data_IF_795561937799
#
_entry.id   IF_795561937799
#
_cell.length_a   1.000
_cell.length_b   1.000
_cell.length_c   1.000
_cell.angle_alpha   90.00
_cell.angle_beta   90.00
_cell.angle_gamma   90.00
#
_symmetry.space_group_name_H-M   'P 1'
#
loop_
_entity.id
_entity.type
_entity.pdbx_description
1 polymer ?
#
# COMPACT_ATOMS: atom_id res chain seq x y z
N UNK A 1 -30.96 3.94 -6.38
CA UNK A 1 -30.33 5.04 -6.32
C UNK A 1 -28.50 5.07 -6.21
N UNK A 2 -28.11 3.84 -5.14
CA UNK A 2 -26.25 4.12 -4.70
C UNK A 2 -25.71 3.00 -6.02
N UNK A 3 -26.03 2.07 -6.77
CA UNK A 3 -25.39 2.13 -7.87
C UNK A 3 -25.47 3.22 -9.26
N UNK A 4 -26.88 4.04 -9.20
CA UNK A 4 -26.37 5.49 -9.90
C UNK A 4 -25.26 6.44 -10.07
N UNK A 5 -24.71 6.57 -8.40
CA UNK A 5 -24.15 7.61 -8.38
C UNK A 5 -22.18 6.90 -8.42
N UNK A 6 -22.37 5.14 -8.16
CA UNK A 6 -20.90 5.08 -8.47
C UNK A 6 -20.52 4.86 -9.80
N UNK A 7 -21.06 4.64 -10.91
CA UNK A 7 -20.97 4.69 -12.58
C UNK A 7 -20.58 5.90 -12.77
N UNK A 8 -20.89 7.36 -12.35
CA UNK A 8 -21.35 8.94 -12.47
C UNK A 8 -19.64 9.80 -11.89
N UNK A 9 -19.22 8.43 -10.82
CA UNK A 9 -18.27 8.72 -9.87
C UNK A 9 -17.18 8.71 -10.57
N UNK A 10 -16.87 7.25 -11.24
CA UNK A 10 -15.96 6.48 -12.44
C UNK A 10 -15.78 7.16 -13.65
N UNK A 11 -16.95 7.99 -13.98
CA UNK A 11 -16.96 8.87 -15.18
C UNK A 11 -16.08 10.18 -15.31
N UNK A 12 -16.81 10.83 -13.50
CA UNK A 12 -15.99 12.00 -13.86
C UNK A 12 -14.18 12.16 -13.14
N UNK A 13 -14.28 10.75 -12.38
CA UNK A 13 -13.04 10.51 -12.41
C UNK A 13 -11.62 10.19 -13.67
N UNK A 14 -12.50 9.75 -14.64
CA UNK A 14 -11.76 9.61 -16.11
C UNK A 14 -11.44 10.92 -16.78
N UNK A 15 -12.35 11.70 -16.78
CA UNK A 15 -12.39 13.17 -16.96
C UNK A 15 -11.23 14.40 -16.50
N UNK A 16 -11.17 13.84 -15.37
CA UNK A 16 -10.40 15.49 -14.29
C UNK A 16 -8.63 14.51 -14.50
N UNK A 17 -8.58 13.27 -14.82
CA UNK A 17 -7.04 13.21 -15.41
C UNK A 17 -6.53 13.55 -16.49
N UNK A 18 -7.49 14.46 -17.30
CA UNK A 18 -7.37 14.98 -18.43
C UNK A 18 -6.95 16.74 -18.40
N UNK A 19 -7.28 16.94 -17.47
CA UNK A 19 -7.39 18.62 -17.56
C UNK A 19 -6.59 19.30 -16.25
N UNK A 20 -5.49 19.55 -16.05
CA UNK A 20 -4.50 20.08 -15.56
C UNK A 20 -5.27 21.22 -14.74
N UNK A 21 -5.79 22.12 -15.64
CA UNK A 21 -6.86 23.33 -14.99
C UNK A 21 -7.31 23.31 -14.12
N UNK A 22 -8.31 21.89 -13.48
CA UNK A 22 -8.96 21.22 -12.71
C UNK A 22 -8.47 20.84 -11.49
N UNK A 23 -7.07 20.37 -12.14
CA UNK A 23 -6.64 20.20 -10.55
C UNK A 23 -5.70 20.80 -10.16
N UNK A 24 -5.44 21.97 -11.06
CA UNK A 24 -4.65 23.70 -10.50
C UNK A 24 -5.76 24.35 -10.04
N UNK A 25 -7.10 24.08 -10.07
CA UNK A 25 -8.09 24.62 -9.18
C UNK A 25 -8.10 24.43 -7.62
N UNK A 26 -8.24 22.75 -8.04
CA UNK A 26 -8.81 21.87 -6.33
C UNK A 26 -7.23 22.08 -5.50
N UNK A 27 -6.54 22.37 -5.93
CA UNK A 27 -4.96 22.93 -5.34
C UNK A 27 -5.06 24.38 -4.97
N UNK A 28 -5.56 25.05 -5.76
CA UNK A 28 -5.74 26.45 -5.48
C UNK A 28 -6.90 27.60 -5.07
N UNK A 29 -7.88 27.28 -4.29
CA UNK A 29 -8.92 28.13 -3.93
C UNK A 29 -9.70 27.40 -2.53
N UNK A 30 -9.94 28.39 -2.00
CA UNK A 30 -10.57 29.07 -0.74
C UNK A 30 -11.90 28.87 -0.80
N UNK A 31 -12.38 27.93 0.88
CA UNK A 31 -13.60 27.35 1.30
C UNK A 31 -14.87 27.66 0.60
N UNK A 32 -14.76 28.96 0.14
CA UNK A 32 -15.90 29.66 -0.19
C UNK A 32 -16.28 29.28 -1.35
N UNK A 33 -15.34 28.81 -2.42
CA UNK A 33 -16.04 28.35 -4.07
C UNK A 33 -16.71 27.29 -3.58
N UNK A 34 -16.85 26.20 -2.51
CA UNK A 34 -17.17 25.18 -2.31
C UNK A 34 -18.34 25.22 -1.21
N UNK A 35 -18.66 26.69 -0.46
CA UNK A 35 -19.37 27.16 0.05
C UNK A 35 -20.79 27.68 -1.46
N UNK A 36 -19.89 28.02 -2.36
CA UNK A 36 -20.51 28.64 -3.42
C UNK A 36 -21.52 27.43 -4.89
N UNK A 37 -20.43 26.46 -4.73
CA UNK A 37 -21.24 25.19 -5.15
C UNK A 37 -21.93 24.49 -4.56
N UNK A 38 -22.19 24.52 -2.98
CA UNK A 38 -23.36 23.78 -2.52
C UNK A 38 -24.44 24.99 -2.39
N UNK A 39 -24.10 26.08 -2.25
CA UNK A 39 -25.54 26.78 -2.35
C UNK A 39 -26.22 26.99 -3.67
N UNK A 40 -25.07 26.77 -4.41
CA UNK A 40 -26.01 26.33 -6.41
C UNK A 40 -26.57 25.14 -6.49
N UNK A 41 -25.79 24.24 -5.54
CA UNK A 41 -26.96 22.77 -5.55
C UNK A 41 -28.36 22.79 -4.71
N UNK A 42 -28.33 23.65 -3.53
CA UNK A 42 -29.59 23.99 -3.10
C UNK A 42 -30.40 24.75 -3.93
N UNK A 43 -30.23 25.42 -4.84
CA UNK A 43 -30.57 26.51 -5.53
C UNK A 43 -31.46 26.00 -6.35
N UNK A 44 -30.38 25.09 -7.32
CA UNK A 44 -30.63 23.80 -8.13
C UNK A 44 -31.87 23.12 -7.53
N UNK A 45 -31.83 22.80 -6.65
CA UNK A 45 -33.12 22.05 -5.54
C UNK A 45 -34.45 22.37 -5.63
N UNK A 46 -34.31 23.19 -5.28
CA UNK A 46 -35.73 24.49 -5.37
C UNK A 46 -36.35 24.57 -6.46
N UNK A 47 -35.49 24.85 -7.63
CA UNK A 47 -36.09 25.03 -9.29
C UNK A 47 -36.33 23.53 -9.90
N UNK A 48 -35.62 22.26 -9.43
CA UNK A 48 -36.28 21.11 -10.27
C UNK A 48 -37.98 20.73 -9.38
N UNK A 49 -37.67 21.23 -8.31
CA UNK A 49 -39.02 21.16 -7.55
C UNK A 49 -40.34 22.05 -7.94
N UNK A 50 -39.64 23.27 -8.11
CA UNK A 50 -40.62 24.26 -9.27
C UNK A 50 -40.89 23.63 -10.47
N UNK A 51 -39.60 23.62 -11.35
CA UNK A 51 -40.48 22.92 -12.68
C UNK A 51 -41.26 22.04 -12.80
N UNK A 52 -40.71 20.75 -11.50
CA UNK A 52 -41.80 19.77 -11.42
C UNK A 52 -43.62 19.75 -10.85
N UNK A 53 -43.84 20.62 -10.74
CA UNK A 53 -45.10 21.63 -10.22
C UNK A 53 -45.65 21.87 -11.31
N UNK A 54 -44.82 23.07 -12.10
CA UNK A 54 -45.08 23.60 -13.26
C UNK A 54 -45.62 22.10 -14.28
N UNK A 55 -44.12 21.41 -14.25
CA UNK A 55 -44.85 19.89 -15.05
C UNK A 55 -46.35 19.34 -15.03
N UNK A 56 -46.79 19.35 -13.67
CA UNK A 56 -47.82 18.55 -12.78
C UNK A 56 -48.72 19.97 -13.54
N UNK A 57 -49.02 20.85 -13.27
CA UNK A 57 -49.80 22.05 -13.92
C UNK A 57 -50.29 21.75 -15.52
N UNK A 58 -49.23 21.81 -16.71
CA UNK A 58 -49.32 21.40 -17.89
C UNK A 58 -49.90 20.27 -18.05
N UNK A 59 -49.51 19.42 -17.62
CA UNK A 59 -50.30 17.77 -17.77
C UNK A 59 -51.64 17.94 -17.39
N UNK A 60 -51.83 18.71 -16.41
CA UNK A 60 -53.39 18.64 -16.29
C UNK A 60 -54.74 19.68 -17.44
N UNK A 61 -53.23 20.44 -17.76
CA UNK A 61 -53.97 21.35 -18.65
C UNK A 61 -54.08 20.57 -20.05
N UNK A 62 -53.19 19.80 -20.39
CA UNK A 62 -53.15 18.70 -21.55
C UNK A 62 -54.61 17.61 -21.25
N UNK A 63 -54.57 16.90 -20.27
CA UNK A 63 -56.34 16.53 -20.21
C UNK A 63 -57.19 16.68 -20.29
N UNK A 64 -57.48 18.51 -20.00
CA UNK A 64 -58.27 19.42 -20.29
C UNK A 64 -58.64 19.96 -21.45
N UNK A 65 -57.53 19.83 -22.34
CA UNK A 65 -57.84 20.81 -23.62
C UNK A 65 -58.22 19.88 -24.53
N UNK A 66 -59.40 19.95 -25.11
CA UNK A 66 -60.07 19.43 -25.96
C UNK A 66 -60.29 19.52 -27.39
N UNK A 67 -58.94 20.25 -28.03
CA UNK A 67 -58.66 19.98 -29.20
C UNK A 67 -57.09 20.66 -30.19
N UNK A 68 -56.78 20.34 -31.29
CA UNK A 68 -55.74 19.86 -31.95
C UNK A 68 -54.31 21.10 -31.71
N UNK A 69 -54.69 22.31 -31.91
CA UNK A 69 -53.19 23.79 -31.96
C UNK A 69 -53.48 23.46 -30.08
N UNK A 70 -53.98 23.70 -29.22
CA UNK A 70 -53.84 24.22 -27.90
C UNK A 70 -53.00 22.73 -27.12
N UNK A 71 -53.56 21.77 -27.96
CA UNK A 71 -52.62 20.42 -27.86
C UNK A 71 -51.51 19.86 -27.85
N UNK A 72 -51.59 20.63 -28.99
CA UNK A 72 -49.90 20.87 -29.61
C UNK A 72 -49.21 20.75 -28.99
N UNK A 73 -49.76 22.52 -28.69
CA UNK A 73 -48.58 24.05 -27.78
C UNK A 73 -48.22 23.29 -26.45
N UNK A 74 -49.32 22.75 -26.07
CA UNK A 74 -49.44 21.85 -24.55
C UNK A 74 -48.10 21.18 -24.39
N UNK A 75 -48.62 20.05 -25.78
CA UNK A 75 -47.11 19.08 -25.75
C UNK A 75 -46.01 19.56 -25.66
N UNK A 76 -45.62 20.36 -26.56
CA UNK A 76 -44.38 20.90 -26.63
C UNK A 76 -43.94 21.92 -25.30
N UNK A 77 -44.69 22.37 -24.86
CA UNK A 77 -44.62 22.80 -23.56
C UNK A 77 -43.94 22.07 -22.44
N UNK A 78 -44.69 20.73 -22.57
CA UNK A 78 -44.38 19.68 -21.85
C UNK A 78 -42.76 19.18 -22.10
N UNK A 79 -42.87 18.84 -23.21
CA UNK A 79 -41.58 18.14 -24.19
C UNK A 79 -40.09 19.40 -23.60
N UNK A 80 -40.53 20.63 -24.01
CA UNK A 80 -39.33 21.46 -23.22
C UNK A 80 -39.16 21.82 -21.52
N UNK A 81 -40.44 21.66 -20.92
CA UNK A 81 -39.82 21.28 -19.46
C UNK A 81 -39.50 20.00 -18.98
N UNK A 82 -39.66 18.93 -19.56
CA UNK A 82 -39.02 17.64 -19.55
C UNK A 82 -37.70 18.15 -19.82
N UNK A 83 -37.13 18.47 -20.88
CA UNK A 83 -35.85 18.40 -20.84
C UNK A 83 -34.92 19.72 -20.48
N UNK A 84 -36.15 20.24 -19.64
CA UNK A 84 -35.24 21.58 -18.64
C UNK A 84 -34.86 21.08 -17.50
N UNK A 85 -36.03 20.00 -17.05
CA UNK A 85 -35.64 19.17 -15.52
C UNK A 85 -34.53 18.20 -15.59
N UNK A 86 -34.34 17.56 -17.26
CA UNK A 86 -33.30 16.83 -17.63
C UNK A 86 -32.03 17.13 -17.37
N UNK A 87 -31.74 18.69 -17.51
CA UNK A 87 -31.01 19.23 -18.20
C UNK A 87 -30.44 19.59 -16.38
N UNK A 88 -31.50 20.24 -15.99
CA UNK A 88 -31.09 20.66 -14.68
C UNK A 88 -30.81 18.90 -13.51
N UNK A 89 -31.22 18.11 -13.81
CA UNK A 89 -31.04 16.86 -13.06
C UNK A 89 -29.66 16.11 -13.63
N UNK A 90 -29.48 16.38 -14.75
CA UNK A 90 -28.02 16.09 -15.01
C UNK A 90 -26.86 16.98 -14.65
N UNK A 91 -27.33 18.37 -14.53
CA UNK A 91 -25.68 19.25 -13.80
C UNK A 91 -25.99 19.29 -12.27
N UNK A 92 -27.09 18.60 -11.43
CA UNK A 92 -27.29 18.36 -10.20
C UNK A 92 -26.39 16.94 -9.62
N UNK A 93 -26.69 15.61 -10.44
CA UNK A 93 -25.72 14.54 -10.77
C UNK A 93 -24.33 14.69 -10.89
N UNK A 94 -24.06 15.45 -11.62
CA UNK A 94 -22.28 16.03 -11.49
C UNK A 94 -22.22 16.58 -10.50
N UNK A 95 -23.01 17.55 -9.72
CA UNK A 95 -22.28 18.33 -8.74
C UNK A 95 -22.28 16.81 -7.14
N UNK A 96 -23.29 16.60 -7.41
CA UNK A 96 -23.29 15.79 -6.35
C UNK A 96 -22.51 14.61 -6.68
N UNK A 97 -21.92 14.41 -7.18
CA UNK A 97 -20.83 13.22 -7.97
C UNK A 97 -19.35 13.63 -7.49
N UNK A 98 -19.08 15.39 -7.79
CA UNK A 98 -17.88 16.24 -7.49
C UNK A 98 -17.71 16.20 -6.29
N UNK A 99 -18.65 16.44 -5.30
CA UNK A 99 -18.88 16.47 -3.42
C UNK A 99 -18.48 15.12 -3.18
N UNK A 100 -18.92 13.79 -3.39
CA UNK A 100 -18.69 12.35 -3.30
C UNK A 100 -17.27 12.01 -3.69
N UNK A 101 -16.66 12.70 -4.92
CA UNK A 101 -15.53 12.32 -5.37
C UNK A 101 -14.67 13.36 -4.80
N UNK A 102 -14.92 14.25 -4.25
CA UNK A 102 -14.43 15.41 -3.61
C UNK A 102 -13.88 14.36 -1.82
N UNK A 103 -14.64 14.07 -1.52
CA UNK A 103 -15.04 13.34 0.09
C UNK A 103 -14.28 12.15 -0.55
N UNK A 104 -14.58 11.36 -1.40
CA UNK A 104 -13.49 9.55 -1.64
C UNK A 104 -11.92 10.07 -1.99
N UNK A 105 -11.91 11.53 -2.62
CA UNK A 105 -10.72 11.76 -2.82
C UNK A 105 -9.81 12.11 -1.75
N UNK A 106 -10.41 12.96 -1.05
CA UNK A 106 -9.95 12.94 0.40
C UNK A 106 -9.50 12.35 1.44
N UNK A 107 -10.49 11.07 1.74
CA UNK A 107 -10.27 9.70 2.57
C UNK A 107 -9.45 8.40 1.59
N UNK A 108 -9.60 8.84 -0.02
CA UNK A 108 -8.49 8.36 -0.63
C UNK A 108 -6.59 8.36 -0.53
N UNK A 109 -6.62 9.93 -0.17
CA UNK A 109 -5.65 10.31 -0.38
C UNK A 109 -4.94 10.43 1.04
N UNK A 110 -5.84 10.43 1.87
CA UNK A 110 -5.21 9.99 3.40
C UNK A 110 -5.08 8.52 3.61
N UNK A 111 -5.51 7.43 2.80
CA UNK A 111 -5.48 6.38 2.99
C UNK A 111 -4.21 5.72 2.14
N UNK A 112 -3.65 6.63 0.84
CA UNK A 112 -3.26 5.80 -0.23
C UNK A 112 -2.17 6.07 0.10
N UNK A 113 -1.53 7.67 0.78
CA UNK A 113 -0.36 8.26 1.30
C UNK A 113 0.37 7.80 2.45
N UNK A 114 -0.85 6.43 3.31
CA UNK A 114 -0.04 6.28 4.80
C UNK A 114 0.79 5.29 4.69
N UNK A 115 1.87 5.42 4.62
CA UNK A 115 2.96 4.41 4.79
C UNK A 115 2.45 3.08 5.44
N UNK A 116 2.80 1.91 4.75
CA UNK A 116 2.76 0.78 5.52
C UNK A 116 3.19 0.67 6.84
N UNK A 117 4.57 1.60 6.91
CA UNK A 117 4.78 1.64 8.81
C UNK A 117 4.17 2.18 9.63
N UNK A 118 3.34 2.98 9.07
CA UNK A 118 2.47 3.95 10.11
C UNK A 118 1.32 3.42 9.81
N UNK A 119 0.38 2.45 8.96
CA UNK A 119 -0.21 1.51 9.44
C UNK A 119 -0.20 0.93 10.47
N UNK A 120 0.95 0.35 10.80
CA UNK A 120 1.35 -1.25 11.35
C UNK A 120 1.62 -0.43 12.60
N UNK A 121 2.36 0.47 12.90
CA UNK A 121 2.48 1.64 13.99
C UNK A 121 1.36 2.01 14.66
N UNK A 122 0.38 2.42 14.14
CA UNK A 122 -1.24 2.44 14.00
C UNK A 122 -1.97 1.48 14.95
N UNK A 123 -1.62 0.06 14.24
CA UNK A 123 -2.50 -1.18 15.08
C UNK A 123 -1.46 -1.29 16.60
N UNK A 124 0.10 -1.11 16.65
CA UNK A 124 0.84 -1.26 17.77
C UNK A 124 0.33 -0.26 19.12
N UNK A 125 0.21 1.19 18.31
CA UNK A 125 -0.17 2.26 19.33
C UNK A 125 -1.58 1.97 20.15
N UNK A 126 -2.08 1.64 18.90
CA UNK A 126 -3.85 1.11 20.01
C UNK A 126 -3.83 -0.29 20.57
N UNK A 127 -2.64 -1.01 20.45
CA UNK A 127 -2.94 -1.93 20.95
C UNK A 127 -2.11 -1.38 22.59
N UNK A 128 -1.32 -0.89 22.70
CA UNK A 128 -0.52 -0.56 23.75
C UNK A 128 -1.19 0.44 24.45
N UNK A 129 -1.77 1.16 24.10
CA UNK A 129 -2.71 2.74 24.62
C UNK A 129 -4.13 1.45 24.87
N UNK A 130 -4.12 0.02 24.70
CA UNK A 130 -5.98 -0.05 25.35
C UNK A 130 -6.92 0.28 23.98
N UNK A 131 -6.47 0.94 23.15
CA UNK A 131 -8.00 1.39 22.13
C UNK A 131 -7.71 2.97 22.53
N UNK A 132 -7.33 3.49 23.73
CA UNK A 132 -7.68 4.85 24.43
C UNK A 132 -7.17 5.81 23.13
N UNK A 133 -6.30 5.35 22.78
CA UNK A 133 -5.59 6.57 21.21
C UNK A 133 -5.68 5.94 19.98
N UNK A 134 -6.02 6.50 18.39
CA UNK A 134 -5.44 6.20 17.28
C UNK A 134 -4.76 6.83 16.47
N UNK A 135 -3.56 6.60 16.32
CA UNK A 135 -2.69 7.30 14.85
C UNK A 135 -3.27 8.33 14.28
N UNK A 136 -2.98 9.34 14.00
CA UNK A 136 -3.72 10.00 13.16
C UNK A 136 -2.78 10.79 12.03
N UNK A 137 -2.67 10.66 10.78
CA UNK A 137 -1.84 11.31 10.05
C UNK A 137 -2.94 12.60 9.09
N UNK A 138 -2.26 14.27 9.45
CA UNK A 138 -3.17 15.30 8.72
C UNK A 138 -2.39 16.27 8.39
N UNK A 139 -2.30 16.66 6.96
CA UNK A 139 -1.40 17.51 6.42
C UNK A 139 -0.14 18.13 6.84
N UNK A 140 -0.51 18.76 8.59
CA UNK A 140 1.01 19.33 8.87
C UNK A 140 1.52 18.26 9.79
N UNK A 141 1.31 17.12 10.50
CA UNK A 141 2.00 16.01 10.95
C UNK A 141 0.88 15.04 11.46
N UNK A 142 1.75 14.43 12.75
CA UNK A 142 1.17 13.27 13.11
C UNK A 142 0.47 13.64 14.73
N UNK A 143 -0.81 12.99 14.87
CA UNK A 143 -1.63 13.53 16.10
C UNK A 143 -1.68 11.97 16.91
N UNK A 144 -2.15 11.92 18.03
CA UNK A 144 -2.88 10.88 18.80
C UNK A 144 -4.40 11.45 19.55
N UNK A 145 -5.38 10.51 18.29
CA UNK A 145 -6.79 11.13 18.69
C UNK A 145 -7.11 10.05 19.77
N UNK A 146 -7.63 11.15 20.53
CA UNK A 146 -8.09 10.37 22.23
C UNK A 146 -9.36 10.07 22.05
N UNK A 147 -9.51 8.62 21.61
CA UNK A 147 -10.68 7.73 21.79
C UNK A 147 -11.77 8.28 22.73
N UNK A 148 -12.09 8.89 23.57
CA UNK A 148 -13.04 9.07 24.80
C UNK A 148 -13.67 10.77 24.49
N UNK A 149 -12.81 11.15 23.82
CA UNK A 149 -13.21 12.91 23.87
C UNK A 149 -13.23 13.05 22.41
N UNK A 150 -12.75 12.38 21.36
CA UNK A 150 -12.89 12.50 19.86
C UNK A 150 -11.66 13.75 19.63
N UNK A 151 -10.84 14.57 20.37
CA UNK A 151 -10.17 15.30 20.11
C UNK A 151 -8.67 15.08 19.55
N UNK A 152 -8.25 15.65 18.75
CA UNK A 152 -7.09 15.53 18.35
C UNK A 152 -5.75 16.29 18.90
N UNK A 153 -5.02 15.36 19.65
CA UNK A 153 -3.73 15.73 20.61
C UNK A 153 -2.11 15.64 20.04
N UNK A 154 -1.57 16.70 19.56
CA UNK A 154 -0.06 16.97 18.72
C UNK A 154 0.33 16.02 19.87
N UNK A 155 2.18 15.63 19.60
CA UNK A 155 2.83 15.10 20.20
C UNK A 155 3.36 15.48 21.10
N UNK A 156 3.24 17.10 21.27
CA UNK A 156 3.29 17.50 22.50
C UNK A 156 2.40 17.35 24.21
N UNK A 157 0.95 17.20 23.35
CA UNK A 157 -0.05 16.85 24.41
C UNK A 157 -0.18 15.75 24.64
N UNK A 158 0.51 14.46 24.10
CA UNK A 158 0.70 13.51 24.78
C UNK A 158 1.25 13.30 26.22
N UNK A 159 1.12 12.70 27.12
CA UNK A 159 1.47 12.45 27.97
C UNK A 159 2.62 11.45 27.62
N UNK A 160 4.05 11.83 28.30
CA UNK A 160 5.50 11.29 28.35
C UNK A 160 5.23 9.79 28.04
N UNK A 161 4.34 9.07 28.94
CA UNK A 161 4.32 7.40 28.59
C UNK A 161 4.05 7.55 27.37
N UNK A 162 2.49 8.13 26.78
CA UNK A 162 1.92 7.71 25.90
C UNK A 162 3.03 8.02 24.21
N UNK A 163 3.32 9.45 24.69
CA UNK A 163 4.73 9.50 23.28
C UNK A 163 5.66 8.31 23.41
N UNK A 164 6.01 7.56 24.40
CA UNK A 164 7.06 6.77 24.95
C UNK A 164 6.53 5.06 23.83
N UNK A 165 5.04 4.91 23.99
CA UNK A 165 4.38 3.91 23.60
C UNK A 165 4.24 4.46 22.21
N UNK A 166 3.95 5.09 21.30
CA UNK A 166 4.26 5.66 20.16
C UNK A 166 5.42 5.42 19.57
N UNK A 167 6.81 5.96 19.84
CA UNK A 167 7.77 5.92 19.65
C UNK A 167 7.99 3.84 19.58
N UNK A 168 8.00 3.28 20.72
CA UNK A 168 7.95 1.77 20.82
C UNK A 168 6.99 1.44 19.33
N UNK A 169 5.55 1.69 19.44
CA UNK A 169 5.18 1.14 18.26
C UNK A 169 5.51 1.36 16.94
N UNK A 170 6.18 2.50 16.78
CA UNK A 170 6.75 2.96 15.26
C UNK A 170 8.31 2.01 15.49
N UNK A 171 9.33 1.74 16.65
CA UNK A 171 10.00 1.16 16.33
C UNK A 171 9.49 -0.42 16.09
N UNK A 172 8.66 -0.64 16.36
CA UNK A 172 8.24 -2.25 16.15
C UNK A 172 7.61 -2.43 14.91
N UNK A 173 6.52 -1.96 14.40
CA UNK A 173 6.43 -1.51 13.00
C UNK A 173 7.40 -1.87 11.88
N UNK A 174 8.42 -1.22 12.38
CA UNK A 174 9.84 -1.55 11.40
C UNK A 174 11.06 -2.72 11.91
N UNK A 175 10.83 -3.13 12.76
CA UNK A 175 11.23 -4.28 13.24
C UNK A 175 10.37 -5.52 12.23
N UNK A 176 9.09 -5.40 12.31
CA UNK A 176 7.80 -6.13 12.33
C UNK A 176 8.22 -6.65 10.38
N UNK A 177 8.19 -5.42 9.71
CA UNK A 177 8.81 -5.28 8.58
C UNK A 177 10.12 -6.02 8.01
N UNK A 178 11.02 -5.67 8.64
CA UNK A 178 12.20 -6.56 9.07
C UNK A 178 12.23 -7.67 9.49
N UNK A 179 11.40 -8.83 9.75
CA UNK A 179 11.62 -9.64 10.44
C UNK A 179 10.34 -10.52 9.94
N UNK A 180 9.55 -9.99 8.75
CA UNK A 180 8.42 -10.80 7.85
C UNK A 180 9.56 -11.86 6.93
N UNK A 181 8.76 -13.38 7.26
CA UNK A 181 9.65 -14.39 6.83
C UNK A 181 10.30 -15.04 7.64
N UNK A 182 11.22 -14.56 8.83
CA UNK A 182 11.60 -14.95 9.54
C UNK A 182 11.45 -14.96 11.25
N UNK A 183 12.03 -15.55 11.97
CA UNK A 183 12.21 -15.65 13.47
C UNK A 183 12.30 -14.35 14.37
N UNK A 184 11.30 -13.69 15.21
CA UNK A 184 11.44 -12.54 16.11
C UNK A 184 12.96 -12.54 16.64
N UNK A 185 13.06 -11.69 16.89
CA UNK A 185 14.30 -11.44 17.72
C UNK A 185 14.21 -10.71 18.52
N UNK A 186 15.02 -11.31 19.85
CA UNK A 186 15.27 -10.37 20.92
C UNK A 186 15.08 -9.36 21.24
N UNK A 187 14.21 -8.24 21.98
CA UNK A 187 14.50 -6.85 21.87
C UNK A 187 15.64 -6.39 22.86
N UNK A 188 16.73 -5.46 22.94
CA UNK A 188 17.23 -4.96 24.06
C UNK A 188 16.72 -3.64 24.50
N UNK A 189 16.53 -3.40 25.11
CA UNK A 189 15.75 -2.40 25.59
C UNK A 189 17.01 -1.61 26.70
N UNK A 190 17.93 -0.54 26.63
CA UNK A 190 18.89 0.12 27.16
C UNK A 190 18.24 1.23 27.75
N UNK A 191 18.25 1.29 29.25
CA UNK A 191 17.47 2.51 30.12
C UNK A 191 16.24 3.58 29.40
N UNK A 192 15.71 2.81 29.15
CA UNK A 192 14.57 3.51 28.38
C UNK A 192 13.62 4.28 29.39
N UNK A 193 13.83 3.82 30.68
CA UNK A 193 12.65 4.39 32.26
C UNK A 193 13.64 5.07 33.02
N UNK A 194 14.70 5.73 32.43
CA UNK A 194 15.68 6.36 33.22
C UNK A 194 15.11 8.16 34.22
N UNK A 195 13.41 8.23 33.43
CA UNK A 195 13.23 9.47 34.49
C UNK A 195 11.65 9.35 34.58
N UNK A 196 11.39 7.52 35.08
CA UNK A 196 9.86 7.62 34.80
C UNK A 196 9.28 7.51 36.21
N UNK A 197 8.01 8.83 36.50
CA UNK A 197 7.52 8.11 37.49
C UNK A 197 6.57 6.82 37.47
N UNK A 198 5.99 6.71 38.66
CA UNK A 198 5.80 5.02 38.89
C UNK A 198 4.60 4.69 37.99
N UNK A 199 4.00 5.64 37.27
CA UNK A 199 2.94 5.39 36.59
C UNK A 199 3.13 5.22 35.36
N UNK A 200 4.24 6.25 34.98
CA UNK A 200 5.46 5.57 33.53
C UNK A 200 5.94 4.41 33.48
N UNK A 201 6.50 3.84 34.57
CA UNK A 201 7.23 2.77 34.30
C UNK A 201 5.76 1.50 33.91
N UNK A 202 4.99 1.24 34.99
CA UNK A 202 4.02 0.93 35.02
C UNK A 202 3.38 0.53 32.93
N UNK A 203 3.32 1.85 32.90
CA UNK A 203 2.81 1.85 31.26
C UNK A 203 3.94 1.26 30.55
N UNK A 204 4.80 0.97 30.82
CA UNK A 204 5.97 0.61 30.13
C UNK A 204 6.29 -0.93 30.43
N UNK A 205 6.02 -1.18 31.35
CA UNK A 205 5.92 -2.73 31.64
C UNK A 205 5.24 -3.60 31.33
N UNK A 206 3.59 -2.93 31.58
CA UNK A 206 2.49 -3.77 30.78
C UNK A 206 2.93 -3.91 29.30
N UNK A 207 3.48 -2.88 28.53
CA UNK A 207 3.86 -2.71 27.25
C UNK A 207 4.60 -3.91 26.64
N UNK A 208 5.73 -4.55 27.42
CA UNK A 208 6.53 -5.13 27.35
C UNK A 208 6.64 -6.27 27.45
N UNK A 209 5.73 -6.55 28.49
CA UNK A 209 5.03 -7.62 28.96
C UNK A 209 4.09 -8.40 27.73
N UNK A 210 3.28 -7.29 27.11
CA UNK A 210 2.33 -7.98 25.97
C UNK A 210 2.98 -8.17 24.84
N UNK A 211 4.67 -8.09 24.55
CA UNK A 211 5.22 -8.43 23.68
C UNK A 211 6.14 -10.06 24.08
N UNK A 212 5.88 -9.82 25.36
CA UNK A 212 6.78 -10.99 25.70
C UNK A 212 6.12 -12.18 25.78
N UNK A 213 4.69 -11.88 26.64
CA UNK A 213 3.25 -13.07 26.65
C UNK A 213 2.26 -13.65 25.30
N UNK A 214 2.07 -12.22 24.61
CA UNK A 214 1.14 -12.48 23.10
C UNK A 214 2.01 -12.69 22.14
N UNK A 215 3.05 -12.27 21.99
CA UNK A 215 4.09 -11.95 20.84
C UNK A 215 4.77 -13.15 20.73
N UNK A 216 5.30 -14.00 21.57
CA UNK A 216 6.18 -14.85 22.15
C UNK A 216 7.63 -13.54 21.53
N UNK A 217 7.82 -12.85 22.25
CA UNK A 217 9.25 -12.05 21.63
C UNK A 217 10.06 -12.16 22.65
N UNK A 218 11.54 -12.48 22.99
CA UNK A 218 12.06 -12.27 24.10
C UNK A 218 12.75 -10.74 24.27
N UNK A 219 12.37 -9.87 25.27
CA UNK A 219 12.49 -8.51 25.64
C UNK A 219 14.14 -8.59 27.08
N UNK A 220 14.47 -8.18 26.90
CA UNK A 220 15.81 -7.89 27.71
C UNK A 220 16.08 -6.55 27.82
N UNK A 221 15.33 -6.23 29.74
CA UNK A 221 15.42 -4.59 30.00
C UNK A 221 16.63 -4.71 30.44
N UNK A 222 17.48 -3.37 30.34
CA UNK A 222 18.43 -2.58 30.86
C UNK A 222 18.04 -1.85 32.20
N UNK A 223 18.03 -1.94 33.43
CA UNK A 223 18.26 -1.36 34.46
C UNK A 223 18.97 -0.68 35.08
N UNK A 224 19.06 0.66 36.22
CA UNK A 224 20.00 1.06 37.16
C UNK A 224 19.79 0.35 38.21
N UNK A 225 18.45 0.63 38.17
CA UNK A 225 17.77 0.24 39.53
C UNK A 225 17.18 -1.14 40.05
N UNK A 226 17.23 -1.85 41.54
CA UNK A 226 16.82 -2.99 41.39
C UNK A 226 15.71 -2.84 42.06
N UNK A 227 14.74 -1.79 42.38
CA UNK A 227 13.39 -2.10 42.61
C UNK A 227 12.61 -2.01 41.65
N UNK A 228 13.09 -2.03 40.27
CA UNK A 228 12.25 -2.01 39.09
C UNK A 228 11.72 -3.27 38.97
N UNK A 229 13.08 -4.44 39.42
CA UNK A 229 12.38 -5.76 39.21
C UNK A 229 10.69 -5.73 39.89
N UNK A 230 10.65 -5.28 41.32
CA UNK A 230 9.54 -5.18 42.25
C UNK A 230 7.91 -4.54 41.74
N UNK A 231 8.44 -3.11 41.05
CA UNK A 231 6.94 -2.83 40.10
C UNK A 231 6.63 -3.37 39.21
N UNK A 232 7.89 -4.13 38.23
CA UNK A 232 7.63 -4.63 37.60
C UNK A 232 6.60 -6.39 37.66
N UNK A 233 6.76 -6.54 38.90
CA UNK A 233 6.01 -7.57 39.43
C UNK A 233 4.64 -7.12 39.98
N UNK A 234 4.57 -6.01 40.75
CA UNK A 234 3.21 -4.91 41.02
C UNK A 234 2.40 -4.79 39.32
N UNK A 235 2.88 -4.24 38.53
CA UNK A 235 2.08 -3.64 37.44
C UNK A 235 1.79 -4.62 36.50
N UNK A 236 2.08 -5.61 36.39
CA UNK A 236 1.92 -7.02 35.28
C UNK A 236 1.95 -8.42 36.19
N UNK A 237 1.85 -8.22 37.12
CA UNK A 237 1.64 -9.68 38.08
C UNK A 237 2.78 -11.18 38.01
N UNK A 238 3.24 -10.54 36.82
CA UNK A 238 4.80 -11.71 36.31
C UNK A 238 5.93 -11.06 37.16
N UNK A 239 6.88 -11.98 37.76
CA UNK A 239 7.88 -11.52 38.13
C UNK A 239 9.22 -11.91 36.91
N UNK A 240 10.24 -10.77 36.56
CA UNK A 240 10.86 -10.86 35.22
C UNK A 240 12.03 -11.44 35.94
N UNK A 241 13.15 -12.27 34.79
CA UNK A 241 14.13 -12.96 35.39
C UNK A 241 15.21 -11.90 35.63
N UNK A 242 14.99 -11.82 36.76
CA UNK A 242 16.61 -10.44 37.10
C UNK A 242 17.74 -11.55 37.45
N UNK A 243 18.99 -10.55 36.92
CA UNK A 243 20.26 -10.65 36.25
C UNK A 243 21.02 -9.62 36.96
N UNK A 244 21.69 -9.74 38.11
CA UNK A 244 22.53 -8.28 38.06
C UNK A 244 23.75 -8.63 37.81
N UNK A 245 23.99 -7.79 36.82
CA UNK A 245 25.58 -7.46 36.44
C UNK A 245 26.43 -7.03 37.39
N UNK A 246 27.57 -7.90 37.70
CA UNK A 246 28.75 -7.85 38.51
C UNK A 246 29.28 -8.36 39.78
N UNK A 247 28.43 -9.34 40.20
CA UNK A 247 27.88 -10.27 40.87
C UNK A 247 28.49 -11.89 40.44
N UNK A 248 28.36 -11.95 39.58
CA UNK A 248 29.29 -12.88 38.72
C UNK A 248 30.25 -13.23 38.10
N UNK A 249 31.50 -13.91 37.96
CA UNK A 249 32.65 -13.67 37.19
C UNK A 249 31.90 -14.12 35.88
N UNK A 250 32.56 -13.66 35.13
CA UNK A 250 32.15 -13.95 32.97
C UNK A 250 32.70 -15.60 33.25
N UNK A 251 33.20 -16.58 34.21
CA UNK A 251 33.31 -17.95 33.59
C UNK A 251 31.91 -18.92 34.77
N UNK A 252 31.32 -18.17 35.28
CA UNK A 252 29.98 -18.67 35.87
C UNK A 252 28.50 -18.75 34.94
N UNK A 253 28.66 -18.29 33.93
CA UNK A 253 27.71 -18.05 32.78
C UNK A 253 27.83 -19.33 32.13
N UNK A 254 27.42 -20.08 32.15
CA UNK A 254 27.39 -21.46 30.80
C UNK A 254 26.50 -20.85 30.00
N UNK A 255 27.19 -19.47 29.03
CA UNK A 255 26.09 -19.72 27.80
C UNK A 255 26.70 -21.25 27.03
N UNK A 256 24.99 -21.48 27.45
CA UNK A 256 25.03 -22.68 26.17
C UNK A 256 24.88 -21.61 24.67
N UNK A 257 25.31 -22.05 23.66
CA UNK A 257 25.49 -20.99 22.21
C UNK A 257 24.30 -20.96 21.87
N UNK A 258 23.70 -19.92 22.40
CA UNK A 258 22.86 -19.68 20.83
C UNK A 258 23.36 -19.87 19.86
N UNK A 259 22.78 -21.34 18.93
CA UNK A 259 23.41 -21.52 18.09
C UNK A 259 23.63 -20.37 17.11
N UNK A 260 25.09 -20.13 16.73
CA UNK A 260 24.88 -18.72 15.58
C UNK A 260 24.24 -19.22 14.65
N UNK A 261 23.30 -19.34 14.33
CA UNK A 261 22.53 -18.99 13.12
C UNK A 261 22.38 -17.63 12.26
N UNK A 262 24.04 -17.31 12.50
CA UNK A 262 24.32 -16.19 11.49
C UNK A 262 24.69 -17.03 10.37
N UNK A 263 23.97 -17.40 9.25
CA UNK A 263 24.29 -17.77 8.10
C UNK A 263 25.67 -17.05 7.61
N UNK A 264 26.97 -17.51 7.93
CA UNK A 264 28.24 -16.41 8.07
C UNK A 264 28.48 -15.99 6.42
N UNK A 265 28.54 -15.02 6.11
CA UNK A 265 28.11 -14.65 4.62
C UNK A 265 29.85 -15.13 4.18
N UNK A 266 30.49 -15.49 2.92
CA UNK A 266 31.50 -16.07 2.75
C UNK A 266 32.49 -14.83 2.15
N UNK A 267 33.58 -14.46 2.23
CA UNK A 267 34.19 -13.35 1.75
C UNK A 267 34.22 -13.45 0.57
N UNK A 268 34.44 -12.42 -0.79
CA UNK A 268 34.45 -12.24 -1.97
C UNK A 268 35.94 -12.79 -2.30
N UNK A 269 37.21 -13.11 -1.64
CA UNK A 269 38.21 -13.48 -1.82
C UNK A 269 38.67 -14.02 -3.05
N UNK A 270 39.22 -13.58 -3.87
CA UNK A 270 39.64 -14.64 -5.86
C UNK A 270 39.07 -15.44 -6.58
N UNK A 271 37.27 -15.14 -5.73
CA UNK A 271 36.21 -15.43 -6.69
C UNK A 271 35.79 -15.29 -8.13
N UNK A 272 35.39 -15.71 -8.56
CA UNK A 272 34.11 -14.77 -9.78
C UNK A 272 33.32 -14.71 -8.99
N UNK A 273 32.33 -13.15 -9.29
CA UNK A 273 31.50 -12.44 -8.68
C UNK A 273 29.97 -13.02 -8.60
N UNK A 274 29.82 -14.01 -10.31
CA UNK A 274 28.89 -14.41 -10.48
C UNK A 274 28.23 -16.06 -9.17
N UNK A 275 29.61 -16.44 -9.16
CA UNK A 275 29.94 -17.48 -8.05
C UNK A 275 29.67 -17.45 -6.52
N UNK A 276 30.45 -16.19 -6.35
CA UNK A 276 29.77 -16.25 -4.92
C UNK A 276 28.50 -15.38 -4.60
N UNK A 277 27.68 -14.91 -5.73
CA UNK A 277 26.25 -14.66 -5.37
C UNK A 277 25.12 -16.22 -5.20
N UNK A 278 25.73 -17.18 -5.82
CA UNK A 278 25.40 -18.62 -5.90
C UNK A 278 25.41 -19.34 -4.52
N UNK A 279 26.72 -18.90 -4.12
CA UNK A 279 27.04 -19.65 -2.58
C UNK A 279 26.07 -18.67 -1.70
N UNK A 280 26.19 -17.45 -1.86
CA UNK A 280 25.40 -16.52 -0.75
C UNK A 280 23.89 -16.82 -0.37
N UNK A 281 23.46 -17.64 -2.04
CA UNK A 281 22.31 -17.51 -2.45
C UNK A 281 21.58 -16.56 -2.72
N UNK A 282 22.07 -15.57 -3.53
CA UNK A 282 21.57 -14.36 -4.42
C UNK A 282 20.04 -14.89 -5.38
N UNK A 283 19.26 -14.67 -5.12
CA UNK A 283 17.76 -15.33 -5.81
C UNK A 283 17.84 -14.26 -7.41
N UNK A 284 17.31 -14.61 -8.51
CA UNK A 284 17.13 -13.81 -9.34
C UNK A 284 15.54 -13.02 -9.44
N UNK A 285 15.37 -12.71 -9.83
CA UNK A 285 14.25 -10.97 -10.16
C UNK A 285 12.92 -12.16 -10.73
N UNK A 286 11.98 -12.38 -10.08
CA UNK A 286 10.63 -12.22 -10.62
C UNK A 286 9.96 -11.19 -11.38
N UNK A 287 9.45 -11.64 -12.45
CA UNK A 287 8.51 -10.81 -13.27
C UNK A 287 7.35 -10.07 -12.57
N UNK A 288 7.10 -10.29 -11.58
CA UNK A 288 6.03 -9.35 -10.48
C UNK A 288 6.38 -9.14 -9.05
N UNK A 289 8.26 -9.41 -8.85
CA UNK A 289 8.90 -8.82 -7.87
C UNK A 289 8.66 -7.39 -7.50
N UNK A 290 8.43 -7.10 -6.12
CA UNK A 290 8.77 -5.52 -6.12
C UNK A 290 10.07 -4.66 -6.24
N UNK A 291 9.91 -3.59 -6.36
CA UNK A 291 11.54 -3.45 -6.19
C UNK A 291 12.12 -3.24 -5.18
N UNK A 292 11.40 -3.10 -3.80
CA UNK A 292 11.90 -3.28 -2.28
C UNK A 292 12.88 -5.00 -2.46
N UNK A 293 12.57 -5.81 -2.69
CA UNK A 293 12.63 -7.17 -2.51
C UNK A 293 13.90 -7.54 -3.74
N UNK A 294 14.36 -6.69 -4.32
CA UNK A 294 15.72 -6.84 -5.41
C UNK A 294 16.65 -6.64 -4.47
N UNK A 295 17.67 -7.77 -4.48
CA UNK A 295 18.91 -8.63 -3.74
C UNK A 295 19.94 -7.36 -4.34
N UNK A 296 20.33 -6.69 -3.49
CA UNK A 296 21.80 -5.84 -3.66
C UNK A 296 22.23 -5.98 -4.96
N UNK A 297 23.13 -7.12 -4.30
CA UNK A 297 24.03 -7.88 -5.73
C UNK A 297 23.76 -6.86 -6.88
N UNK A 298 22.41 -7.50 -7.18
CA UNK A 298 22.31 -6.74 -8.25
C UNK A 298 22.19 -5.80 -9.22
N UNK A 299 21.92 -4.75 -8.74
CA UNK A 299 22.58 -2.97 -8.68
C UNK A 299 24.14 -2.99 -8.23
N UNK A 300 24.66 -3.95 -7.68
CA UNK A 300 26.36 -3.37 -7.28
C UNK A 300 27.11 -3.99 -7.83
N UNK A 301 26.81 -5.87 -8.79
CA UNK A 301 27.83 -6.31 -9.43
C UNK A 301 29.36 -5.92 -8.94
N UNK A 302 29.71 -4.47 -9.43
CA UNK A 302 30.79 -3.56 -9.36
C UNK A 302 31.50 -3.67 -7.86
N UNK A 303 30.84 -3.67 -6.82
CA UNK A 303 31.21 -3.20 -5.45
C UNK A 303 30.88 -4.91 -4.94
N UNK A 304 31.71 -5.62 -4.97
CA UNK A 304 30.90 -7.24 -4.44
C UNK A 304 31.92 -7.04 -2.88
N UNK A 305 32.88 -6.28 -2.13
CA UNK A 305 33.17 -5.73 -1.49
C UNK A 305 32.18 -5.18 -0.37
N UNK A 306 31.84 -4.55 -1.15
CA UNK A 306 30.29 -3.00 -0.57
C UNK A 306 29.42 -4.15 -0.27
N UNK A 307 28.79 -4.63 -1.00
CA UNK A 307 27.84 -6.21 -1.04
C UNK A 307 27.72 -7.45 0.47
N UNK A 308 29.12 -7.32 0.39
CA UNK A 308 29.63 -8.76 1.33
C UNK A 308 29.97 -7.41 2.81
N UNK A 309 30.41 -6.35 3.22
CA UNK A 309 29.97 -5.26 4.10
C UNK A 309 28.68 -5.26 4.56
N UNK A 310 27.86 -4.71 3.47
CA UNK A 310 26.27 -4.36 3.49
C UNK A 310 25.75 -5.76 4.26
N UNK A 311 26.03 -7.34 3.59
CA UNK A 311 25.22 -8.73 3.79
C UNK A 311 25.71 -8.80 5.66
N UNK A 312 27.19 -9.08 5.55
CA UNK A 312 27.82 -9.29 6.84
C UNK A 312 27.76 -8.55 8.21
N UNK A 313 27.91 -7.07 7.97
CA UNK A 313 28.32 -6.45 8.73
C UNK A 313 26.45 -5.44 9.21
N UNK A 314 25.71 -5.56 8.57
CA UNK A 314 24.56 -4.47 8.43
C UNK A 314 23.31 -5.60 8.13
N UNK A 315 23.19 -6.74 7.56
CA UNK A 315 22.03 -7.36 7.45
C UNK A 315 21.34 -7.03 6.63
N UNK A 316 21.99 -5.86 5.50
CA UNK A 316 21.10 -5.20 4.41
C UNK A 316 21.87 -6.26 3.07
N UNK A 317 20.09 -7.26 2.36
CA UNK A 317 20.59 -7.90 1.42
C UNK A 317 19.34 -7.55 0.39
N UNK A 318 18.64 -6.21 0.74
CA UNK A 318 17.53 -5.47 -0.43
C UNK A 318 17.79 -4.16 -0.42
N UNK A 319 17.27 -3.75 -1.76
CA UNK A 319 16.71 -2.64 -2.14
C UNK A 319 16.10 -1.59 -0.93
N UNK A 320 14.98 -2.46 -0.76
CA UNK A 320 14.16 -1.38 0.20
C UNK A 320 14.85 -1.07 1.74
N UNK A 321 15.58 -2.21 2.62
CA UNK A 321 16.52 -2.00 3.58
C UNK A 321 17.10 -1.33 3.04
N UNK A 322 18.00 -0.90 1.95
CA UNK A 322 18.87 -0.15 1.32
C UNK A 322 18.61 1.46 1.25
N UNK A 323 17.53 1.52 0.84
CA UNK A 323 16.75 3.12 0.61
C UNK A 323 16.79 3.26 1.83
N UNK A 324 16.07 2.59 3.18
CA UNK A 324 16.08 3.27 4.68
C UNK A 324 17.31 3.71 5.18
N UNK A 325 18.08 2.71 5.03
CA UNK A 325 19.99 3.02 5.74
C UNK A 325 20.03 4.30 4.86
N UNK A 326 20.39 4.87 3.78
CA UNK A 326 20.51 5.54 3.22
C UNK A 326 19.65 6.73 3.88
N UNK A 327 18.18 6.94 3.95
CA UNK A 327 17.79 7.64 4.66
C UNK A 327 18.18 8.29 6.44
N UNK A 328 19.08 7.53 7.06
CA UNK A 328 19.79 7.57 8.17
C UNK A 328 20.98 8.17 8.73
N UNK A 329 21.18 8.79 6.58
CA UNK A 329 22.70 9.49 7.12
C UNK A 329 23.96 8.96 6.99
N UNK A 330 23.99 7.43 7.01
CA UNK A 330 24.74 6.24 6.70
C UNK A 330 25.06 6.16 5.37
N UNK A 331 26.87 5.96 4.90
CA UNK A 331 27.20 5.55 3.35
C UNK A 331 27.02 6.88 2.87
N UNK A 332 27.35 8.13 3.34
CA UNK A 332 27.20 9.99 2.96
C UNK A 332 28.25 9.39 1.54
N UNK A 333 29.33 8.89 1.57
CA UNK A 333 30.64 8.94 0.22
C UNK A 333 29.92 8.14 -0.62
N UNK A 334 28.73 7.03 -0.73
CA UNK A 334 28.85 5.70 -1.77
C UNK A 334 26.59 6.48 -2.17
N UNK A 335 26.14 7.55 -1.23
CA UNK A 335 24.54 7.58 -1.36
C UNK A 335 24.30 8.16 -2.61
N UNK A 336 25.00 9.02 -3.65
CA UNK A 336 24.44 9.38 -4.47
C UNK A 336 24.79 8.63 -5.36
N UNK A 337 25.66 7.42 -5.66
CA UNK A 337 25.74 6.31 -6.52
C UNK A 337 24.34 5.41 -6.31
N UNK A 338 24.37 4.97 -4.78
CA UNK A 338 23.20 3.76 -4.13
C UNK A 338 21.94 4.54 -5.04
N UNK A 339 21.82 5.79 -4.66
CA UNK A 339 20.10 6.31 -5.06
C UNK A 339 19.82 6.44 -6.33
N UNK A 340 20.99 6.69 -7.09
CA UNK A 340 20.51 6.68 -8.55
C UNK A 340 20.57 5.14 -9.27
N UNK A 341 21.07 4.33 -8.87
CA UNK A 341 20.95 2.95 -9.26
C UNK A 341 20.12 2.21 -8.32
N UNK A 342 19.28 2.68 -7.12
CA UNK A 342 17.80 2.03 -7.19
C UNK A 342 16.71 2.69 -8.01
N UNK A 343 16.67 4.35 -8.16
CA UNK A 343 16.11 4.57 -8.68
C UNK A 343 15.93 3.79 -10.56
N UNK A 344 17.09 3.51 -10.83
CA UNK A 344 17.43 2.77 -12.05
C UNK A 344 16.75 1.66 -12.35
N UNK A 345 16.94 0.41 -10.56
CA UNK A 345 16.27 -0.82 -10.43
C UNK A 345 14.49 -0.83 -11.00
N UNK A 346 14.37 0.66 -10.01
CA UNK A 346 12.68 1.03 -9.71
C UNK A 346 12.07 1.37 -11.21
N UNK A 347 12.82 2.16 -12.20
CA UNK A 347 12.18 2.24 -13.59
C UNK A 347 12.29 0.99 -14.52
N UNK A 348 13.07 -0.19 -14.42
CA UNK A 348 13.68 -0.89 -14.70
C UNK A 348 12.73 -1.69 -14.42
N UNK A 349 12.25 -2.07 -13.54
CA UNK A 349 10.80 -2.86 -12.93
C UNK A 349 9.28 -2.80 -13.41
N UNK A 350 9.52 -0.76 -13.54
CA UNK A 350 8.03 -0.61 -13.99
C UNK A 350 7.83 -1.07 -15.36
N UNK A 351 9.11 -0.87 -16.42
CA UNK A 351 9.63 -1.29 -17.55
C UNK A 351 8.84 -2.67 -18.03
N UNK A 352 9.28 -3.34 -16.93
CA UNK A 352 9.12 -4.60 -16.91
C UNK A 352 7.87 -5.53 -16.91
N UNK A 353 7.00 -4.42 -15.72
CA UNK A 353 5.66 -4.67 -15.65
C UNK A 353 4.83 -4.12 -17.03
N UNK A 354 5.11 -3.59 -18.05
CA UNK A 354 4.02 -3.20 -18.88
C UNK A 354 3.90 -4.31 -19.94
N UNK A 355 2.48 -4.30 -19.92
CA UNK A 355 2.05 -5.03 -20.82
C UNK A 355 2.04 -6.68 -19.93
N UNK A 356 2.35 -6.57 -18.81
CA UNK A 356 2.15 -7.92 -17.76
C UNK A 356 1.19 -7.31 -16.77
N UNK A 357 -0.24 -7.57 -16.69
CA UNK A 357 -0.86 -7.99 -15.40
C UNK A 357 -0.91 -8.67 -14.01
N UNK A 358 -1.67 -7.70 -13.33
CA UNK A 358 -0.92 -8.32 -12.05
C UNK A 358 -1.32 -10.06 -11.93
N UNK A 359 -0.51 -10.89 -11.17
CA UNK A 359 -0.97 -11.91 -10.94
C UNK A 359 -2.30 -12.37 -10.32
N UNK A 360 -3.28 -12.81 -11.20
CA UNK A 360 -4.43 -13.19 -10.41
C UNK A 360 -4.32 -14.64 -9.58
N UNK A 361 -4.97 -14.19 -8.57
CA UNK A 361 -4.95 -15.43 -6.86
C UNK A 361 -6.89 -16.16 -6.98
N UNK A 362 -7.03 -17.56 -6.66
CA UNK A 362 -8.07 -18.00 -6.68
C UNK A 362 -8.84 -16.97 -5.38
N UNK A 363 -8.03 -16.38 -4.47
CA UNK A 363 -9.21 -15.89 -3.41
C UNK A 363 -9.93 -14.78 -4.54
N UNK A 364 -8.68 -13.72 -4.99
CA UNK A 364 -9.25 -12.63 -5.91
C UNK A 364 -10.28 -12.84 -6.66
N UNK A 365 -10.03 -14.23 -7.28
CA UNK A 365 -11.00 -14.76 -8.34
C UNK A 365 -12.45 -14.93 -7.50
N UNK A 366 -12.12 -15.62 -6.44
CA UNK A 366 -13.63 -16.09 -5.78
C UNK A 366 -14.45 -14.56 -5.05
N UNK A 367 -13.34 -13.70 -4.81
CA UNK A 367 -13.99 -12.30 -4.55
C UNK A 367 -15.20 -11.72 -5.53
N UNK A 368 -14.47 -11.72 -6.17
CA UNK A 368 -14.90 -11.56 -7.91
C UNK A 368 -16.46 -11.32 -7.97
N UNK A 369 -17.47 -13.17 -7.16
CA UNK A 369 -17.90 -13.17 -7.38
C UNK A 369 -18.20 -13.65 -8.98
N UNK A 370 -17.85 -13.66 -10.15
CA UNK A 370 -17.91 -14.23 -11.28
C UNK A 370 -18.13 -15.27 -11.55
N UNK A 371 -17.37 -15.99 -11.17
CA UNK A 371 -16.98 -17.42 -11.02
C UNK A 371 -17.57 -18.18 -9.78
N UNK A 372 -19.19 -18.69 -10.14
CA UNK A 372 -20.04 -19.08 -8.70
C UNK A 372 -20.27 -20.47 -8.52
N UNK A 373 -19.67 -21.46 -9.17
CA UNK A 373 -19.60 -23.07 -9.41
C UNK A 373 -17.78 -23.03 -8.44
N UNK A 374 -17.88 -23.73 -7.35
CA UNK A 374 -17.08 -24.12 -6.58
C UNK A 374 -15.70 -25.55 -7.47
N UNK A 375 -16.61 -26.16 -8.39
CA UNK A 375 -15.90 -26.84 -9.43
C UNK A 375 -15.21 -25.82 -10.79
N UNK A 376 -15.81 -25.02 -11.03
CA UNK A 376 -15.09 -24.10 -12.21
C UNK A 376 -14.06 -23.31 -11.23
N UNK A 377 -14.28 -22.78 -10.01
CA UNK A 377 -12.93 -22.41 -9.42
C UNK A 377 -12.01 -23.42 -8.91
N UNK A 378 -11.97 -24.25 -8.79
CA UNK A 378 -10.95 -25.30 -8.68
C UNK A 378 -10.11 -25.40 -10.32
N UNK A 379 -10.73 -25.47 -11.50
CA UNK A 379 -10.50 -25.63 -12.48
C UNK A 379 -9.57 -24.13 -12.98
N UNK A 380 -10.30 -23.45 -12.83
CA UNK A 380 -9.99 -22.19 -12.77
C UNK A 380 -8.11 -21.82 -11.82
N UNK A 381 -8.61 -22.19 -10.43
CA UNK A 381 -7.27 -22.10 -9.48
C UNK A 381 -6.41 -23.20 -10.29
N UNK A 382 -6.19 -24.09 -10.58
CA UNK A 382 -5.23 -25.14 -11.24
C UNK A 382 -4.41 -24.72 -12.17
N UNK A 383 -5.36 -23.85 -13.20
CA UNK A 383 -4.88 -23.20 -14.38
C UNK A 383 -3.91 -21.94 -14.04
N UNK A 384 -4.38 -21.21 -12.98
CA UNK A 384 -3.59 -20.08 -12.88
C UNK A 384 -2.37 -20.35 -11.57
N UNK A 385 -2.49 -21.55 -11.10
CA UNK A 385 -1.34 -22.05 -10.55
C UNK A 385 -0.17 -22.32 -11.39
N UNK A 386 -1.19 -23.10 -12.61
CA UNK A 386 0.31 -23.76 -13.04
C UNK A 386 0.75 -22.49 -14.12
N UNK A 387 0.56 -21.68 -14.87
CA UNK A 387 0.37 -20.45 -14.95
C UNK A 387 1.35 -19.14 -14.45
N UNK A 388 1.50 -19.19 -13.17
CA UNK A 388 2.47 -17.94 -12.03
C UNK A 388 0.78 -17.41 -12.12
N UNK A 389 -0.37 -17.35 -11.93
CA UNK A 389 -1.30 -16.44 -12.31
C UNK A 389 -2.00 -15.05 -13.39
N UNK A 390 -1.27 -15.91 -14.88
CA UNK A 390 -1.66 -15.06 -15.88
C UNK A 390 -3.04 -14.94 -15.95
N UNK A 391 -3.79 -14.10 -16.13
CA UNK A 391 -5.34 -13.95 -16.64
C UNK A 391 -5.39 -14.38 -17.70
N UNK A 392 -4.36 -14.31 -18.90
CA UNK A 392 -4.97 -14.32 -19.76
C UNK A 392 -5.14 -15.80 -20.45
N UNK A 393 -4.50 -16.51 -20.01
CA UNK A 393 -4.25 -18.27 -19.99
C UNK A 393 -5.85 -18.92 -19.48
N UNK A 394 -6.27 -18.36 -18.37
CA UNK A 394 -7.91 -18.19 -17.75
C UNK A 394 -8.98 -18.09 -18.74
N UNK A 395 -8.31 -16.50 -19.47
CA UNK A 395 -9.35 -15.90 -20.28
C UNK A 395 -9.87 -17.20 -21.71
N UNK A 396 -8.57 -17.52 -21.93
CA UNK A 396 -8.22 -18.39 -23.20
C UNK A 396 -8.79 -19.72 -23.15
N UNK A 397 -8.69 -20.29 -21.93
CA UNK A 397 -9.59 -21.04 -21.44
C UNK A 397 -10.74 -21.46 -21.48
N UNK A 398 -11.64 -20.23 -21.02
CA UNK A 398 -12.66 -19.61 -21.20
C UNK A 398 -13.64 -19.28 -22.51
N UNK A 399 -12.42 -18.83 -23.27
CA UNK A 399 -12.82 -19.01 -25.07
C UNK A 399 -13.15 -19.60 -25.53
N UNK A 400 -12.22 -20.75 -25.59
CA UNK A 400 -11.61 -22.36 -26.00
C UNK A 400 -12.51 -22.91 -25.92
N UNK A 401 -13.13 -22.84 -24.58
CA UNK A 401 -13.93 -23.87 -23.38
C UNK A 401 -13.38 -24.74 -23.34
N UNK A 402 -11.88 -24.62 -23.06
CA UNK A 402 -10.99 -26.16 -21.83
C UNK A 402 -11.27 -25.82 -20.84
N UNK A 403 -11.53 -26.83 -19.76
CA UNK A 403 -12.20 -26.85 -18.69
C UNK A 403 -13.82 -26.20 -18.43
N UNK A 404 -13.90 -25.58 -19.29
CA UNK A 404 -14.97 -24.85 -19.20
C UNK A 404 -16.47 -24.72 -20.11
N UNK A 405 -16.25 -26.04 -21.41
CA UNK A 405 -17.42 -26.19 -22.16
C UNK A 405 -18.64 -26.31 -22.00
N UNK A 406 -19.07 -27.37 -20.32
CA UNK A 406 -20.41 -27.52 -19.96
C UNK A 406 -21.20 -26.50 -19.03
N UNK A 407 -20.09 -25.57 -19.24
CA UNK A 407 -20.41 -23.69 -18.82
C UNK A 407 -21.74 -23.57 -19.55
N UNK A 408 -22.91 -23.07 -18.88
CA UNK A 408 -24.17 -22.92 -19.91
C UNK A 408 -24.34 -20.97 -20.13
N UNK A 409 -23.59 -20.62 -19.48
CA UNK A 409 -23.29 -19.05 -19.11
C UNK A 409 -21.87 -18.44 -19.77
N UNK A 410 -20.99 -19.49 -20.18
CA UNK A 410 -19.74 -19.09 -20.05
C UNK A 410 -19.27 -18.21 -21.08
N UNK A 411 -19.72 -17.40 -21.84
CA UNK A 411 -19.85 -16.16 -23.08
C UNK A 411 -19.69 -14.89 -22.13
N UNK A 412 -20.98 -15.14 -21.46
CA UNK A 412 -21.51 -14.23 -20.47
C UNK A 412 -20.45 -13.98 -19.37
N UNK A 413 -19.82 -14.90 -18.67
CA UNK A 413 -18.82 -14.96 -17.90
C UNK A 413 -17.41 -14.12 -18.41
N UNK A 414 -17.00 -15.22 -19.52
CA UNK A 414 -15.93 -14.85 -20.38
C UNK A 414 -15.77 -12.75 -20.33
N UNK A 415 -16.97 -12.48 -20.59
CA UNK A 415 -17.22 -10.80 -20.91
C UNK A 415 -16.69 -10.25 -19.36
N UNK A 416 -17.43 -10.52 -18.64
CA UNK A 416 -17.64 -9.55 -17.47
C UNK A 416 -15.91 -10.23 -16.97
N UNK A 417 -15.70 -11.38 -16.81
CA UNK A 417 -14.09 -11.60 -16.41
C UNK A 417 -13.39 -10.92 -16.98
N UNK A 418 -13.29 -10.58 -18.76
CA UNK A 418 -12.33 -9.82 -19.12
C UNK A 418 -12.41 -8.35 -18.73
N UNK A 419 -13.43 -7.73 -18.52
CA UNK A 419 -13.90 -6.14 -17.90
C UNK A 419 -13.37 -6.07 -16.74
N UNK A 420 -13.82 -7.05 -15.62
CA UNK A 420 -12.98 -6.88 -14.50
C UNK A 420 -11.63 -7.40 -14.34
N UNK A 421 -10.89 -8.07 -15.08
CA UNK A 421 -9.66 -8.58 -15.24
C UNK A 421 -8.86 -6.96 -16.03
N UNK A 422 -9.36 -6.64 -16.29
CA UNK A 422 -8.92 -5.00 -17.18
C UNK A 422 -9.31 -3.82 -16.06
N UNK A 423 -9.95 -3.89 -15.30
CA UNK A 423 -10.42 -2.84 -14.58
C UNK A 423 -9.40 -3.06 -13.24
N UNK A 424 -9.35 -4.15 -12.92
CA UNK A 424 -8.91 -4.50 -11.66
C UNK A 424 -6.75 -4.96 -11.81
N UNK A 425 -6.57 -4.57 -13.14
CA UNK A 425 -5.36 -4.28 -13.88
C UNK A 425 -4.51 -6.16 -13.89
N UNK A 426 -5.22 -6.82 -13.46
CA UNK A 426 -4.61 -8.64 -14.29
C UNK A 426 -4.81 -8.88 -15.24
N UNK A 427 -5.13 -7.59 -16.62
CA UNK A 427 -4.36 -7.94 -17.60
C UNK A 427 -4.64 -6.64 -17.93
N UNK A 428 -3.19 -5.97 -18.38
CA UNK A 428 -2.68 -4.59 -19.03
C UNK A 428 -2.47 -4.98 -20.62
N UNK A 429 -3.33 -3.74 -21.01
CA UNK A 429 -3.25 -3.65 -22.69
C UNK A 429 -2.13 -2.94 -23.38
N UNK A 430 -1.08 -3.02 -22.53
CA UNK A 430 0.20 -2.04 -23.57
C UNK A 430 1.13 -3.89 -23.84
N UNK A 431 1.59 -3.13 -24.94
CA UNK A 431 2.18 -4.73 -25.40
C UNK A 431 3.57 -4.83 -24.33
N UNK A 432 3.88 -6.27 -24.08
CA UNK A 432 5.12 -6.88 -23.55
C UNK A 432 6.53 -5.81 -24.30
N UNK A 433 7.13 -4.89 -23.74
CA UNK A 433 8.54 -4.36 -23.24
C UNK A 433 9.55 -5.85 -23.90
N UNK A 434 10.48 -5.87 -25.20
CA UNK A 434 11.30 -6.47 -25.58
C UNK A 434 12.53 -5.89 -24.11
N UNK A 435 13.85 -6.27 -24.62
CA UNK A 435 14.91 -5.84 -24.29
C UNK A 435 15.58 -4.47 -24.40
N UNK A 436 15.54 -4.18 -25.64
CA UNK A 436 15.66 -3.08 -26.11
C UNK A 436 14.33 -2.07 -26.17
N UNK A 437 13.04 -2.38 -25.84
CA UNK A 437 11.71 -1.77 -25.71
C UNK A 437 12.00 -0.73 -24.15
N UNK A 438 12.63 -2.21 -23.15
CA UNK A 438 12.68 -1.76 -21.69
C UNK A 438 13.91 -0.93 -21.22
N UNK A 439 15.32 -1.07 -22.40
CA UNK A 439 15.89 0.10 -22.02
C UNK A 439 15.55 1.26 -22.74
N UNK A 440 14.88 1.16 -23.55
CA UNK A 440 14.26 2.86 -24.14
C UNK A 440 13.20 3.63 -23.35
N UNK A 441 12.47 2.81 -22.45
CA UNK A 441 12.26 3.06 -21.15
C UNK A 441 12.94 3.52 -19.86
N UNK A 442 13.76 2.49 -19.79
CA UNK A 442 14.65 3.35 -18.51
C UNK A 442 15.04 4.27 -18.87
N UNK A 443 15.61 4.80 -20.37
CA UNK A 443 16.88 6.22 -20.53
C UNK A 443 15.54 7.13 -20.82
N UNK A 444 14.57 6.68 -21.14
CA UNK A 444 13.68 7.79 -21.00
C UNK A 444 13.33 8.93 -20.07
N UNK A 445 14.00 8.85 -18.79
CA UNK A 445 14.07 9.07 -17.59
C UNK A 445 15.11 8.46 -16.81
N UNK A 446 16.68 8.64 -17.15
CA UNK A 446 17.82 8.12 -16.02
C UNK A 446 17.67 9.39 -15.17
N UNK A 447 18.29 8.57 -14.58
CA UNK A 447 18.32 9.44 -12.90
C UNK A 447 19.50 10.78 -12.99
N UNK A 448 19.51 11.83 -12.49
CA UNK A 448 20.15 12.95 -12.69
C UNK A 448 21.44 12.53 -12.42
N UNK A 449 22.67 12.70 -13.20
CA UNK A 449 23.98 12.94 -12.95
C UNK A 449 24.50 11.32 -13.13
N UNK A 450 23.52 10.11 -13.76
CA UNK A 450 24.29 8.78 -13.57
C UNK A 450 24.80 8.68 -15.41
N UNK A 451 25.88 8.18 -15.42
CA UNK A 451 26.80 8.91 -16.86
C UNK A 451 25.53 7.14 -17.61
N UNK A 452 25.86 7.26 -18.90
CA UNK A 452 25.01 6.39 -19.51
C UNK A 452 25.67 4.70 -19.86
N UNK A 453 27.01 5.22 -19.72
CA UNK A 453 27.85 3.53 -19.16
C UNK A 453 27.57 3.04 -18.28
N UNK A 454 26.70 3.62 -16.93
CA UNK A 454 26.92 3.22 -15.71
C UNK A 454 25.54 2.79 -15.68
N UNK A 455 24.59 3.63 -16.59
CA UNK A 455 23.51 2.93 -16.37
C UNK A 455 22.93 1.80 -17.27
N UNK A 456 23.81 1.75 -18.97
CA UNK A 456 23.84 0.15 -19.42
C UNK A 456 24.38 -0.60 -18.31
N UNK A 457 25.38 -0.64 -17.59
CA UNK A 457 26.16 -1.59 -16.95
C UNK A 457 25.18 -2.11 -16.08
N UNK A 458 24.30 -0.95 -15.27
CA UNK A 458 23.71 -1.51 -14.12
C UNK A 458 22.09 -2.32 -14.91
N UNK A 459 21.83 -1.75 -15.46
CA UNK A 459 20.48 -2.68 -16.85
C UNK A 459 20.96 -3.81 -17.15
N UNK A 460 22.16 -4.23 -17.70
CA UNK A 460 22.42 -5.74 -18.48
C UNK A 460 22.30 -6.40 -17.39
N UNK A 461 23.03 -5.96 -15.50
CA UNK A 461 22.76 -6.71 -14.34
C UNK A 461 21.38 -6.93 -13.95
N UNK A 462 20.21 -6.31 -14.06
CA UNK A 462 19.24 -6.73 -14.09
C UNK A 462 18.50 -7.39 -15.00
N UNK A 463 18.57 -7.18 -16.45
CA UNK A 463 18.10 -8.73 -17.20
C UNK A 463 19.08 -9.90 -17.44
N UNK A 464 20.31 -9.52 -17.10
CA UNK A 464 20.61 -10.94 -16.38
C UNK A 464 20.11 -11.30 -15.10
N UNK A 465 19.57 -11.01 -14.36
CA UNK A 465 19.40 -11.42 -13.19
C UNK A 465 17.35 -11.70 -13.38
N UNK A 466 17.02 -12.11 -14.50
CA UNK A 466 15.79 -11.72 -14.71
C UNK A 466 15.64 -13.54 -14.88
N UNK A 467 13.79 -14.08 -13.99
CA UNK A 467 13.80 -15.61 -14.17
C UNK A 467 13.51 -16.32 -15.49
N UNK A 468 13.90 -17.41 -15.83
CA UNK A 468 13.97 -17.77 -16.86
C UNK A 468 12.52 -18.43 -17.39
N UNK A 469 11.10 -18.00 -16.22
CA UNK A 469 10.13 -18.44 -16.82
C UNK A 469 9.23 -17.11 -16.61
N UNK A 470 8.96 -16.87 -18.23
CA UNK A 470 8.11 -15.79 -18.33
C UNK A 470 5.90 -16.65 -18.47
N UNK A 471 5.62 -15.50 -17.37
CA UNK A 471 4.26 -15.96 -17.16
C UNK A 471 3.40 -16.15 -18.60
N UNK A 472 2.99 -17.08 -18.92
CA UNK A 472 2.23 -17.84 -20.12
C UNK A 472 3.16 -18.36 -21.45
N UNK A 473 4.69 -18.96 -21.29
CA UNK A 473 5.35 -19.87 -22.48
C UNK A 473 5.02 -21.27 -21.39
N UNK A 474 4.05 -21.85 -20.91
CA UNK A 474 3.94 -23.22 -20.71
C UNK A 474 2.45 -24.09 -21.61
#
# INVERSE_FOLDING_TARGET
EIGRNDAVLSTLRKSLESDPELLSLAERRKVRELEGIKNGATEASKKVEQLNGEIGAIRQRIESAGGGRQLQDALRDYQRKVDEVKREYESRLLCYLELNLLKSLTEKVKQDQEPKLLKQARKWFERFTRGNFTLVIDGDGIFGRDAKSGHLKTLKQLSTGTRMQLLLALRLAWIDELEQGYKKLPLVLDEALTVADEERFAEIARTLELLASEEGRQVIYLCARDQEADLWRVETGNEPRHVRLGTHRASDIKLTPAARLRRRVPPVDGKDVLEWAREVGVNRIGYHDEPESVHLFHILRDQPELVYQMLDKWGVDRVGQLKILLGSGWLQAQRAMLERRIELCERWMEGLRKGRGKPLGVEELKSSGLLRSEKYLEEAAHMLSESGGDARVLLDALESGRGFARMRYRTEVTENLREWMLSEGYIDQDSVLDEDGRWLYVISAVPAGMEPGEARLVFSWLEDALGENEPGEA
#
